data_IF_765071374637
#
_entry.id   IF_765071374637
#
_cell.length_a   1.000
_cell.length_b   1.000
_cell.length_c   1.000
_cell.angle_alpha   90.00
_cell.angle_beta   90.00
_cell.angle_gamma   90.00
#
_symmetry.space_group_name_H-M   'P 1'
#
loop_
_entity.id
_entity.type
_entity.pdbx_description
1 polymer ?
#
# COMPACT_ATOMS: atom_id res chain seq x y z
N UNK A 1 20.96 -3.05 38.53
CA UNK A 1 20.54 -3.64 39.45
C UNK A 1 20.24 -4.75 39.55
N UNK A 2 20.81 -5.89 40.16
CA UNK A 2 20.82 -7.52 39.70
C UNK A 2 19.49 -8.04 40.61
N UNK A 3 19.28 -9.35 39.69
CA UNK A 3 18.15 -9.85 40.22
C UNK A 3 17.81 -10.62 41.86
N UNK A 4 16.45 -9.37 42.32
CA UNK A 4 16.56 -10.10 43.64
C UNK A 4 14.83 -10.39 44.39
N UNK A 5 13.75 -10.79 43.31
CA UNK A 5 12.79 -11.21 44.07
C UNK A 5 11.76 -12.49 43.73
N UNK A 6 12.76 -13.56 43.15
CA UNK A 6 11.56 -14.84 43.50
C UNK A 6 11.84 -15.40 44.73
N UNK A 7 13.30 -15.26 45.20
CA UNK A 7 14.00 -16.49 46.47
C UNK A 7 13.24 -15.73 47.38
N UNK A 8 13.25 -14.51 47.66
CA UNK A 8 12.41 -13.77 48.62
C UNK A 8 10.63 -13.34 48.92
N UNK A 9 9.94 -13.76 47.72
CA UNK A 9 8.84 -13.96 48.08
C UNK A 9 7.89 -15.39 47.92
N UNK A 10 9.02 -16.60 48.24
CA UNK A 10 8.60 -17.65 48.58
C UNK A 10 7.81 -18.00 50.16
N UNK A 11 6.88 -18.35 50.07
CA UNK A 11 5.97 -18.37 51.02
C UNK A 11 6.91 -18.84 52.35
N UNK A 12 7.63 -20.17 51.90
CA UNK A 12 8.55 -20.77 53.01
C UNK A 12 9.29 -19.85 53.91
N UNK A 13 10.15 -18.88 53.02
CA UNK A 13 10.96 -17.73 53.50
C UNK A 13 10.54 -16.41 54.25
N UNK A 14 8.87 -15.89 53.71
CA UNK A 14 8.04 -15.09 54.35
C UNK A 14 7.72 -15.60 55.79
N UNK A 15 7.37 -16.77 55.94
CA UNK A 15 6.71 -17.44 57.34
C UNK A 15 8.31 -17.28 58.24
N UNK A 16 9.45 -17.79 57.65
CA UNK A 16 10.69 -18.01 58.64
C UNK A 16 11.32 -16.89 58.95
N UNK A 17 10.56 -15.50 58.13
CA UNK A 17 11.36 -14.13 58.55
C UNK A 17 10.35 -12.95 58.43
N UNK A 18 9.26 -13.07 59.80
CA UNK A 18 8.15 -12.25 60.12
C UNK A 18 8.78 -10.42 59.66
N UNK A 19 10.09 -10.48 60.25
CA UNK A 19 10.49 -9.01 60.45
C UNK A 19 10.83 -8.35 59.19
N UNK A 20 10.70 -9.22 58.15
CA UNK A 20 10.92 -9.02 56.22
C UNK A 20 9.44 -8.71 56.04
N UNK A 21 8.52 -8.54 56.81
CA UNK A 21 7.74 -8.42 56.02
C UNK A 21 6.92 -6.58 55.52
N UNK A 22 7.48 -5.56 56.92
CA UNK A 22 7.45 -4.37 56.75
C UNK A 22 8.46 -3.79 55.11
N UNK A 23 9.48 -4.34 55.61
CA UNK A 23 10.74 -4.16 54.17
C UNK A 23 10.11 -4.15 53.08
N UNK A 24 9.55 -5.97 53.10
CA UNK A 24 9.22 -5.85 51.20
C UNK A 24 7.74 -5.93 51.08
N UNK A 25 6.74 -5.23 51.78
CA UNK A 25 5.53 -4.10 51.78
C UNK A 25 6.55 -3.16 51.24
N UNK A 26 7.03 -1.76 52.09
CA UNK A 26 7.46 -1.03 51.49
C UNK A 26 8.32 -0.78 49.73
N UNK A 27 9.21 -1.93 49.49
CA UNK A 27 9.34 -2.34 48.44
C UNK A 27 8.62 -2.36 47.28
N UNK A 28 7.61 -3.08 47.18
CA UNK A 28 6.58 -3.76 46.91
C UNK A 28 5.86 -2.45 46.71
N UNK A 29 5.35 -1.50 47.45
CA UNK A 29 4.55 -0.01 47.07
C UNK A 29 5.64 0.58 46.40
N UNK A 30 6.77 0.74 46.68
CA UNK A 30 7.76 1.97 46.09
C UNK A 30 8.21 1.31 44.21
N UNK A 31 7.97 -0.39 44.03
CA UNK A 31 7.48 -0.47 43.05
C UNK A 31 6.47 -0.18 41.77
N UNK A 32 5.58 -0.72 43.07
CA UNK A 32 4.22 0.12 42.18
C UNK A 32 3.94 1.37 41.78
N UNK A 33 4.55 2.28 42.79
CA UNK A 33 4.48 3.77 42.32
C UNK A 33 5.72 3.66 41.51
N UNK A 34 7.20 3.47 40.95
CA UNK A 34 7.64 3.39 40.16
C UNK A 34 7.07 2.93 39.07
N UNK A 35 6.27 1.89 38.62
CA UNK A 35 5.66 1.35 37.59
C UNK A 35 4.46 2.39 36.99
N UNK A 36 3.67 2.82 37.54
CA UNK A 36 2.51 3.60 38.12
C UNK A 36 2.83 4.87 37.16
N UNK A 37 4.01 5.39 37.29
CA UNK A 37 4.81 6.73 36.64
C UNK A 37 5.25 6.21 35.23
N UNK A 38 5.98 5.28 35.16
CA UNK A 38 6.54 4.70 33.95
C UNK A 38 5.21 4.07 33.08
N UNK A 39 4.36 3.66 33.27
CA UNK A 39 3.13 2.93 32.75
C UNK A 39 2.31 4.32 32.03
N UNK A 40 1.98 5.31 32.94
CA UNK A 40 1.32 6.50 32.77
C UNK A 40 1.79 7.04 31.69
N UNK A 41 3.22 7.70 31.19
CA UNK A 41 4.39 8.27 30.97
C UNK A 41 4.50 7.23 29.47
N UNK A 42 4.52 6.18 29.55
CA UNK A 42 4.58 5.14 28.52
C UNK A 42 3.15 5.29 27.56
N UNK A 43 1.81 4.92 27.86
CA UNK A 43 0.49 5.32 27.71
C UNK A 43 0.66 6.52 26.77
N UNK A 44 0.84 7.61 27.39
CA UNK A 44 0.78 8.90 26.97
C UNK A 44 1.56 9.55 25.83
N UNK A 45 2.94 9.03 26.19
CA UNK A 45 3.94 8.96 24.59
C UNK A 45 3.53 7.68 23.54
N UNK A 46 3.07 6.78 24.03
CA UNK A 46 3.16 5.65 23.04
C UNK A 46 1.59 5.85 22.23
N UNK A 47 0.67 6.89 22.60
CA UNK A 47 -0.94 7.65 21.90
C UNK A 47 -0.27 8.90 21.35
N UNK A 48 0.63 9.48 21.80
CA UNK A 48 0.77 10.43 21.13
C UNK A 48 1.82 10.15 19.68
N UNK A 49 1.96 9.36 20.08
CA UNK A 49 2.82 8.69 18.98
C UNK A 49 2.17 8.12 17.39
N UNK A 50 1.36 7.44 18.33
CA UNK A 50 0.17 7.03 17.24
C UNK A 50 -0.61 7.67 16.54
N UNK A 51 -1.14 9.35 17.46
CA UNK A 51 -1.83 10.44 16.69
C UNK A 51 -0.99 11.11 15.33
N UNK A 52 0.76 10.72 15.41
CA UNK A 52 1.41 11.49 14.38
C UNK A 52 1.35 10.48 13.90
N UNK A 53 1.43 9.10 13.63
CA UNK A 53 1.59 7.94 12.93
C UNK A 53 -0.03 8.10 11.91
N UNK A 54 -1.09 8.15 12.33
CA UNK A 54 -2.35 8.58 11.89
C UNK A 54 -2.56 9.52 10.77
N UNK A 55 -1.79 10.64 11.30
CA UNK A 55 -1.28 11.98 10.41
C UNK A 55 -0.86 11.86 8.98
N UNK A 56 0.23 11.15 9.25
CA UNK A 56 1.38 10.30 8.03
C UNK A 56 0.04 9.28 7.36
N UNK A 57 -0.86 8.98 7.73
CA UNK A 57 -1.33 8.11 6.82
C UNK A 57 -2.74 8.42 6.47
N UNK A 58 -3.33 10.13 6.75
CA UNK A 58 -4.23 10.35 6.33
C UNK A 58 -4.61 10.76 4.86
N UNK A 59 -3.47 10.68 4.24
CA UNK A 59 -3.37 10.89 2.93
C UNK A 59 -3.58 9.62 2.09
N UNK A 60 -2.99 8.38 2.72
CA UNK A 60 -2.97 7.40 2.21
C UNK A 60 -4.15 6.69 1.20
N UNK A 61 -5.42 6.87 1.93
CA UNK A 61 -6.71 6.58 1.02
C UNK A 61 -6.78 6.89 -0.51
N UNK A 62 -6.75 8.42 -0.49
CA UNK A 62 -6.29 8.98 -1.60
C UNK A 62 -5.77 8.68 -3.04
N UNK A 63 -4.37 8.68 -2.23
CA UNK A 63 -2.94 7.82 -3.05
C UNK A 63 -3.17 6.91 -3.72
N UNK A 64 -3.85 5.33 -2.60
CA UNK A 64 -4.23 4.19 -3.08
C UNK A 64 -5.33 4.62 -4.00
N UNK A 65 -6.57 5.20 -4.00
CA UNK A 65 -6.99 5.02 -5.06
C UNK A 65 -6.89 5.64 -6.37
N UNK A 66 -5.88 6.49 -6.24
CA UNK A 66 -4.98 7.58 -7.40
C UNK A 66 -4.17 5.89 -7.99
N UNK A 67 -3.54 5.52 -7.01
CA UNK A 67 -2.74 4.10 -7.75
C UNK A 67 -3.86 3.27 -8.39
N UNK A 68 -4.87 2.77 -7.81
CA UNK A 68 -5.35 2.55 -8.32
C UNK A 68 -6.31 2.27 -10.08
N UNK A 69 -6.73 3.65 -9.71
CA UNK A 69 -7.06 4.51 -10.88
C UNK A 69 -6.54 4.42 -12.15
N UNK A 70 -4.65 4.61 -11.79
CA UNK A 70 -3.73 4.16 -12.44
C UNK A 70 -3.30 2.71 -13.25
N UNK A 71 -3.47 2.28 -12.01
CA UNK A 71 -3.54 0.36 -12.49
C UNK A 71 -4.28 0.04 -13.63
N UNK A 72 -5.32 0.61 -13.73
CA UNK A 72 -6.58 0.02 -14.50
C UNK A 72 -6.22 0.18 -16.02
N UNK A 73 -5.19 1.58 -15.86
CA UNK A 73 -4.58 2.09 -17.40
C UNK A 73 -4.06 1.00 -17.96
N UNK A 74 -4.56 -0.01 -19.20
CA UNK A 74 -4.12 -0.65 -19.65
C UNK A 74 -2.33 -0.50 -20.12
N UNK A 75 -2.72 0.42 -21.13
CA UNK A 75 -1.19 0.98 -21.54
C UNK A 75 -0.20 1.11 -20.96
N UNK A 76 0.06 1.99 -19.67
CA UNK A 76 1.06 1.68 -18.32
C UNK A 76 1.56 0.64 -17.67
N UNK A 77 1.06 -0.42 -18.83
CA UNK A 77 1.66 -1.88 -18.41
C UNK A 77 0.92 -2.89 -17.20
N UNK A 78 1.69 -3.62 -16.36
CA UNK A 78 1.74 -4.54 -15.61
C UNK A 78 1.03 -3.44 -14.02
N UNK A 79 0.29 -3.66 -13.25
CA UNK A 79 -0.11 -3.19 -12.18
C UNK A 79 0.81 -3.24 -11.61
N UNK A 80 1.36 -2.24 -10.06
CA UNK A 80 1.93 -2.71 -9.39
C UNK A 80 1.41 -1.80 -8.05
N UNK A 81 2.00 -2.25 -7.11
CA UNK A 81 1.94 -2.32 -5.48
C UNK A 81 0.35 -2.73 -5.06
N UNK A 82 -0.23 -4.02 -5.70
CA UNK A 82 -1.64 -4.43 -5.31
C UNK A 82 -1.83 -5.33 -3.90
N UNK A 83 -0.27 -5.33 -3.39
CA UNK A 83 -0.34 -6.10 -1.81
C UNK A 83 -0.46 -4.36 -0.94
N UNK A 84 -0.42 -3.10 -1.45
CA UNK A 84 -0.69 -1.96 -0.64
C UNK A 84 -2.06 -1.79 0.10
N UNK A 85 -3.20 -1.75 -0.81
CA UNK A 85 -4.64 -1.61 0.16
C UNK A 85 -4.66 -2.72 1.45
N UNK A 86 -3.81 -3.95 0.92
CA UNK A 86 -4.54 -4.87 2.51
C UNK A 86 -3.27 -4.58 3.43
N UNK A 87 -2.33 -3.67 3.04
CA UNK A 87 -1.09 -3.55 4.03
C UNK A 87 -2.03 -2.00 4.33
N UNK A 88 -2.28 -1.28 4.31
CA UNK A 88 -3.00 -0.22 4.68
C UNK A 88 -3.80 -0.62 5.58
N UNK A 89 -4.90 -1.32 5.25
CA UNK A 89 -6.02 -2.10 6.57
C UNK A 89 -5.42 -2.53 7.15
N UNK A 90 -4.45 -3.52 7.18
CA UNK A 90 -3.68 -3.68 8.41
C UNK A 90 -2.94 -2.78 9.04
N UNK A 91 -2.51 -2.05 9.02
CA UNK A 91 -1.64 -0.69 9.63
C UNK A 91 -3.30 -0.08 10.80
N UNK A 92 -4.16 0.28 9.65
CA UNK A 92 -4.97 0.84 10.55
C UNK A 92 -5.86 0.04 11.81
N UNK A 93 -5.73 -1.27 11.23
CA UNK A 93 -6.15 -1.80 12.61
C UNK A 93 -5.57 -2.46 13.72
N UNK A 94 -4.00 -1.68 13.62
CA UNK A 94 -3.24 -1.67 14.73
C UNK A 94 -2.70 -0.38 15.49
N UNK A 95 -3.53 0.69 14.78
CA UNK A 95 -3.20 1.75 15.28
C UNK A 95 -4.81 2.73 16.07
N UNK A 96 -5.37 1.41 16.74
CA UNK A 96 -6.31 2.00 17.26
C UNK A 96 -6.14 2.84 18.66
N UNK A 97 -6.86 4.26 19.17
CA UNK A 97 -6.96 4.96 19.82
C UNK A 97 -7.00 4.43 21.19
N UNK A 98 -7.02 4.98 22.55
CA UNK A 98 -7.61 4.78 23.49
C UNK A 98 -8.36 6.28 23.97
N UNK A 99 -9.74 6.18 24.16
CA UNK A 99 -10.43 7.39 24.73
C UNK A 99 -9.82 7.86 26.13
N UNK A 100 -8.94 6.61 26.65
CA UNK A 100 -8.12 7.66 27.86
C UNK A 100 -7.22 8.57 27.57
N UNK A 101 -7.17 9.47 27.39
CA UNK A 101 -6.16 10.55 26.73
C UNK A 101 -5.23 11.42 27.74
N UNK A 102 -6.09 11.72 29.13
CA UNK A 102 -5.64 12.26 29.96
C UNK A 102 -4.20 10.97 30.60
N UNK A 103 -3.14 11.50 31.10
CA UNK A 103 -2.06 10.62 31.86
C UNK A 103 -2.84 10.10 33.33
N UNK A 104 -3.49 11.29 34.46
CA UNK A 104 -4.17 11.00 35.49
C UNK A 104 -5.27 9.99 35.49
N UNK A 105 -5.90 9.92 34.50
CA UNK A 105 -6.91 9.19 34.32
C UNK A 105 -6.73 7.74 33.86
N UNK A 106 -5.70 7.85 33.85
CA UNK A 106 -5.33 5.82 33.19
C UNK A 106 -5.04 5.44 35.07
N UNK A 107 -5.96 4.81 35.34
CA UNK A 107 -6.02 3.89 36.82
C UNK A 107 -5.44 2.47 36.04
N UNK A 108 -4.32 2.35 37.00
CA UNK A 108 -3.61 0.81 36.85
C UNK A 108 -3.42 0.36 38.40
N UNK A 109 -3.95 1.05 39.60
CA UNK A 109 -4.42 0.34 40.90
C UNK A 109 -4.25 -1.09 41.11
N UNK A 110 -5.54 -1.14 40.52
CA UNK A 110 -6.04 -2.48 40.61
C UNK A 110 -5.51 -3.59 39.25
N UNK A 111 -4.93 -3.21 38.37
CA UNK A 111 -4.48 -3.86 37.41
C UNK A 111 -3.50 -3.01 36.46
N UNK A 112 -2.48 -3.97 35.90
CA UNK A 112 -1.06 -3.52 35.84
C UNK A 112 -0.79 -2.59 34.35
N UNK A 113 -2.32 -2.78 33.68
CA UNK A 113 -2.55 -2.39 32.26
C UNK A 113 -3.91 -1.37 32.09
N UNK A 114 -4.19 -0.93 31.34
CA UNK A 114 -5.10 0.60 31.38
C UNK A 114 -6.46 -0.66 31.34
N UNK A 115 -7.39 -0.59 31.63
CA UNK A 115 -8.45 -1.24 31.61
C UNK A 115 -9.52 -1.07 30.85
N UNK A 116 -9.00 -0.09 29.46
CA UNK A 116 -9.27 0.39 28.24
C UNK A 116 -8.81 -0.08 27.00
N UNK A 117 -7.83 -0.25 27.03
CA UNK A 117 -6.48 -0.33 25.82
C UNK A 117 -6.06 -1.67 25.88
N UNK A 118 -5.53 -2.54 27.18
CA UNK A 118 -4.26 -3.20 27.56
C UNK A 118 -3.20 -2.75 27.26
N UNK A 119 -2.80 -2.04 26.65
CA UNK A 119 -1.62 -1.33 26.06
C UNK A 119 -0.30 -1.86 27.74
N UNK A 120 0.57 -2.67 26.70
CA UNK A 120 1.46 -3.09 27.60
C UNK A 120 2.44 -2.50 27.68
N UNK A 121 3.62 -2.23 28.58
CA UNK A 121 4.64 -1.27 29.12
C UNK A 121 5.96 -1.66 28.29
N UNK A 122 6.13 -2.73 27.14
CA UNK A 122 6.81 -3.30 26.21
C UNK A 122 6.33 -3.03 25.00
N UNK A 123 5.29 -2.80 24.96
CA UNK A 123 4.09 -2.44 23.37
C UNK A 123 5.11 -1.53 22.53
N UNK A 124 5.58 -1.25 21.45
CA UNK A 124 6.39 -0.35 20.73
C UNK A 124 4.84 0.02 19.14
N UNK A 125 4.67 1.11 19.25
CA UNK A 125 4.10 1.88 17.95
C UNK A 125 4.75 1.40 16.69
N UNK A 126 3.72 1.19 16.06
CA UNK A 126 4.58 -0.02 14.67
C UNK A 126 5.11 1.49 14.06
N UNK A 127 5.55 2.27 14.35
CA UNK A 127 5.99 3.92 13.50
C UNK A 127 7.46 3.08 12.01
N UNK A 128 7.89 2.19 12.18
CA UNK A 128 8.67 1.82 11.29
C UNK A 128 8.01 1.16 10.02
N UNK A 129 7.15 0.21 10.22
CA UNK A 129 6.27 -0.17 9.12
C UNK A 129 5.20 1.00 8.43
N UNK A 130 5.01 1.88 9.52
CA UNK A 130 4.44 3.15 8.92
C UNK A 130 4.96 3.57 7.65
N UNK A 131 6.59 3.93 8.44
CA UNK A 131 7.48 4.48 7.42
C UNK A 131 7.27 4.13 5.78
N UNK A 132 8.04 2.73 6.22
CA UNK A 132 8.05 1.96 4.96
C UNK A 132 7.08 1.81 4.18
N UNK A 133 5.53 1.41 4.55
CA UNK A 133 4.43 1.24 4.01
C UNK A 133 4.24 3.10 3.20
N UNK A 134 4.34 4.46 3.64
CA UNK A 134 4.16 5.01 3.34
C UNK A 134 5.37 5.61 1.78
N UNK A 135 6.23 4.96 2.22
CA UNK A 135 7.80 5.41 1.27
C UNK A 135 7.54 4.45 -0.03
N UNK A 136 6.90 2.84 0.33
CA UNK A 136 6.75 2.06 -0.90
C UNK A 136 5.51 2.74 -1.72
N UNK A 137 4.61 3.54 -1.15
CA UNK A 137 3.43 4.07 -1.53
C UNK A 137 3.69 5.28 -2.78
N UNK A 138 4.47 5.83 -2.20
CA UNK A 138 5.22 6.83 -2.52
C UNK A 138 6.15 6.98 -3.82
N UNK A 139 7.12 5.53 -3.62
CA UNK A 139 8.08 5.01 -5.06
C UNK A 139 7.01 4.40 -6.06
N UNK A 140 5.93 3.22 -5.45
CA UNK A 140 4.92 3.11 -6.69
C UNK A 140 4.18 4.07 -7.62
N UNK A 141 3.44 4.97 -6.68
CA UNK A 141 3.23 5.99 -7.50
C UNK A 141 4.02 6.97 -8.30
N UNK A 142 5.00 7.18 -7.77
CA UNK A 142 6.58 7.77 -8.75
C UNK A 142 6.54 7.01 -10.27
N UNK A 143 6.48 5.86 -9.68
CA UNK A 143 6.93 4.84 -10.83
C UNK A 143 5.58 5.00 -11.94
N UNK A 144 4.37 4.84 -11.05
CA UNK A 144 3.39 5.13 -12.24
C UNK A 144 3.55 6.13 -13.09
N UNK A 145 3.89 7.33 -12.48
CA UNK A 145 3.83 8.81 -13.11
C UNK A 145 5.08 8.90 -13.76
N UNK A 146 6.34 7.99 -14.14
CA UNK A 146 7.05 7.90 -15.16
C UNK A 146 6.33 7.28 -16.16
N UNK A 147 5.78 6.04 -16.12
CA UNK A 147 5.35 5.17 -17.05
C UNK A 147 4.08 6.13 -17.75
N UNK A 148 3.40 7.19 -17.54
CA UNK A 148 1.89 7.58 -18.04
C UNK A 148 3.36 8.78 -18.30
N UNK A 149 3.94 9.44 -17.97
CA UNK A 149 5.15 10.45 -18.88
C UNK A 149 5.20 9.79 -19.85
N UNK A 150 6.27 9.04 -19.57
CA UNK A 150 6.76 8.10 -21.18
C UNK A 150 5.90 7.82 -22.07
N UNK A 151 4.40 7.41 -21.50
CA UNK A 151 3.71 6.90 -23.07
C UNK A 151 2.75 8.06 -23.15
N UNK A 152 2.57 9.15 -22.51
CA UNK A 152 2.10 10.62 -23.08
C UNK A 152 2.86 11.04 -24.13
N UNK A 153 4.19 11.10 -23.70
CA UNK A 153 5.45 11.71 -24.39
C UNK A 153 5.45 10.98 -25.87
N UNK A 154 5.45 9.62 -25.92
CA UNK A 154 5.39 8.54 -26.61
C UNK A 154 4.11 8.76 -28.09
N UNK A 155 2.80 9.05 -27.07
CA UNK A 155 2.03 9.47 -28.19
C UNK A 155 1.53 10.53 -29.01
N UNK A 156 2.40 11.76 -28.07
CA UNK A 156 3.35 13.13 -28.84
C UNK A 156 3.54 12.57 -30.04
N UNK A 157 4.64 12.13 -29.38
CA UNK A 157 5.54 11.98 -30.78
C UNK A 157 5.05 11.04 -31.95
N UNK A 158 4.21 10.09 -31.48
CA UNK A 158 3.70 9.38 -32.99
C UNK A 158 2.98 10.32 -33.24
N UNK A 159 1.85 11.36 -33.00
CA UNK A 159 1.10 12.38 -33.49
C UNK A 159 1.60 13.63 -34.16
N UNK A 160 2.92 14.09 -33.66
CA UNK A 160 3.33 14.55 -34.47
C UNK A 160 4.15 14.59 -35.65
N UNK A 161 3.44 14.72 -37.08
CA UNK A 161 3.71 14.86 -38.18
C UNK A 161 4.75 15.67 -38.42
N UNK A 162 5.06 16.80 -37.79
CA UNK A 162 5.93 18.03 -38.11
C UNK A 162 6.61 18.60 -37.05
N UNK A 163 7.17 19.95 -37.18
CA UNK A 163 8.46 20.44 -36.25
C UNK A 163 8.99 20.36 -34.76
N UNK A 164 10.05 20.15 -34.80
CA UNK A 164 10.88 19.70 -33.31
C UNK A 164 10.59 20.50 -32.27
N UNK A 165 9.69 22.06 -32.59
CA UNK A 165 9.45 22.72 -31.24
C UNK A 165 7.41 22.24 -30.60
N UNK A 166 7.54 22.44 -31.84
CA UNK A 166 5.61 21.52 -31.46
C UNK A 166 5.64 20.36 -30.60
N UNK A 167 6.74 19.05 -31.24
CA UNK A 167 6.73 18.05 -30.34
C UNK A 167 7.49 17.95 -28.65
N UNK A 168 8.11 19.32 -28.75
CA UNK A 168 8.59 19.87 -27.31
C UNK A 168 7.53 20.27 -26.65
N UNK A 169 6.63 21.20 -26.64
CA UNK A 169 5.80 21.87 -26.15
C UNK A 169 4.76 20.80 -26.33
N UNK A 170 4.39 19.77 -26.76
CA UNK A 170 3.10 18.83 -26.66
C UNK A 170 3.66 18.30 -25.37
N UNK A 171 5.19 17.20 -25.47
CA UNK A 171 5.59 16.91 -24.28
C UNK A 171 5.98 17.42 -22.89
N UNK A 172 5.80 18.73 -23.04
CA UNK A 172 6.05 19.66 -21.73
C UNK A 172 4.68 19.65 -21.11
N UNK A 173 3.60 19.26 -21.86
CA UNK A 173 2.09 19.36 -21.37
C UNK A 173 2.14 17.92 -20.91
N UNK A 174 2.29 17.28 -21.90
CA UNK A 174 2.36 15.96 -21.05
C UNK A 174 2.95 15.13 -20.12
N UNK A 175 4.19 16.10 -19.67
CA UNK A 175 4.75 15.71 -18.54
C UNK A 175 3.71 16.76 -17.51
N UNK A 176 3.48 17.68 -17.83
CA UNK A 176 2.17 18.38 -16.82
C UNK A 176 1.13 17.86 -16.11
N UNK A 177 0.85 16.73 -17.25
CA UNK A 177 -0.39 15.42 -16.60
C UNK A 177 -0.14 14.81 -15.67
N UNK A 178 1.55 14.54 -15.61
CA UNK A 178 1.77 13.45 -14.29
C UNK A 178 1.98 13.67 -13.09
N UNK A 179 1.68 15.53 -13.29
CA UNK A 179 1.55 16.61 -11.92
C UNK A 179 0.40 15.98 -11.22
N UNK A 180 -1.13 15.39 -11.73
CA UNK A 180 -2.36 15.51 -11.47
C UNK A 180 -2.44 14.99 -10.94
N UNK A 181 -1.60 13.65 -10.32
CA UNK A 181 -1.73 12.25 -9.19
C UNK A 181 -1.92 12.94 -7.93
N UNK A 182 -2.17 14.12 -7.58
CA UNK A 182 -2.65 14.32 -6.38
C UNK A 182 -3.93 15.27 -6.24
N UNK A 183 -4.47 14.63 -7.45
CA UNK A 183 -5.98 15.52 -7.89
C UNK A 183 -6.65 14.61 -8.85
N UNK A 184 -6.13 13.10 -8.81
CA UNK A 184 -6.97 12.20 -10.02
C UNK A 184 -8.11 11.83 -8.84
N UNK A 185 -8.98 11.79 -9.67
CA UNK A 185 -10.57 11.48 -9.78
C UNK A 185 -10.84 10.68 -10.97
N UNK A 186 -12.18 9.95 -10.20
CA UNK A 186 -12.80 9.12 -11.42
C UNK A 186 -13.02 9.48 -12.59
N UNK A 187 -13.27 10.94 -12.50
CA UNK A 187 -13.46 11.79 -13.80
C UNK A 187 -12.66 12.04 -14.47
N UNK A 188 -11.27 12.43 -13.81
CA UNK A 188 -9.84 13.63 -14.53
C UNK A 188 -9.37 11.89 -14.94
N UNK A 189 -9.88 10.18 -14.28
CA UNK A 189 -9.34 8.79 -14.91
C UNK A 189 -9.92 8.95 -16.25
N UNK A 190 -10.86 8.86 -16.11
CA UNK A 190 -12.21 8.72 -17.35
C UNK A 190 -11.79 9.65 -18.44
N UNK A 191 -11.16 10.52 -18.33
CA UNK A 191 -10.67 11.33 -19.08
C UNK A 191 -9.58 11.40 -19.65
N UNK A 192 -8.67 10.61 -18.99
CA UNK A 192 -7.54 10.03 -19.32
C UNK A 192 -7.28 9.09 -20.03
N UNK A 193 -8.16 7.82 -19.54
CA UNK A 193 -8.46 7.01 -20.71
C UNK A 193 -9.43 7.14 -21.72
N UNK A 194 -10.57 7.92 -21.75
CA UNK A 194 -11.25 8.51 -23.10
C UNK A 194 -10.02 8.99 -24.12
N UNK A 195 -9.16 10.08 -23.34
CA UNK A 195 -7.70 10.50 -24.19
C UNK A 195 -7.12 9.46 -24.65
N UNK A 196 -6.99 8.55 -24.01
CA UNK A 196 -6.51 7.51 -24.64
C UNK A 196 -6.85 6.41 -25.63
N UNK A 197 -8.46 6.36 -25.18
CA UNK A 197 -9.29 5.75 -26.44
C UNK A 197 -9.58 6.18 -27.82
N UNK A 198 -9.69 7.64 -27.62
CA UNK A 198 -10.21 8.57 -28.78
C UNK A 198 -10.04 8.23 -29.75
N UNK A 199 -8.73 8.03 -29.40
CA UNK A 199 -7.45 8.51 -30.97
C UNK A 199 -7.28 6.97 -31.74
N UNK A 200 -8.16 6.05 -31.46
CA UNK A 200 -8.47 5.09 -32.62
C UNK A 200 -7.63 3.53 -32.33
N UNK A 201 -7.53 3.27 -31.26
CA UNK A 201 -7.25 1.56 -31.03
C UNK A 201 -8.42 0.78 -30.63
N UNK A 202 -8.97 -0.42 -31.33
CA UNK A 202 -9.69 -1.07 -30.86
C UNK A 202 -9.12 -2.41 -30.76
N UNK A 203 -8.57 -2.73 -29.26
CA UNK A 203 -8.05 -4.01 -28.35
C UNK A 203 -9.26 -5.08 -28.56
N UNK A 204 -9.65 -5.63 -29.41
CA UNK A 204 -10.26 -6.84 -29.38
C UNK A 204 -9.63 -7.92 -28.49
N UNK A 205 -10.04 -8.67 -27.22
CA UNK A 205 -9.39 -9.67 -27.08
C UNK A 205 -9.77 -11.14 -27.68
N UNK A 206 -8.74 -11.37 -28.69
CA UNK A 206 -8.74 -12.25 -28.66
C UNK A 206 -8.33 -13.73 -28.04
N UNK A 207 -8.99 -14.88 -27.31
CA UNK A 207 -8.33 -15.70 -26.72
C UNK A 207 -7.42 -16.45 -26.84
N UNK A 208 -6.31 -16.16 -27.89
CA UNK A 208 -5.58 -16.97 -28.85
C UNK A 208 -4.46 -18.04 -28.08
N UNK A 209 -3.94 -17.73 -26.20
CA UNK A 209 -3.49 -18.56 -25.79
C UNK A 209 -4.43 -19.46 -25.36
N UNK A 210 -5.65 -19.26 -24.88
CA UNK A 210 -6.32 -20.31 -24.37
C UNK A 210 -6.88 -21.36 -25.41
N UNK A 211 -6.90 -20.38 -26.97
CA UNK A 211 -6.95 -21.91 -28.15
C UNK A 211 -5.51 -22.76 -28.14
N UNK A 212 -4.37 -22.37 -28.28
CA UNK A 212 -3.49 -22.56 -28.07
C UNK A 212 -3.11 -24.06 -27.09
N UNK A 213 -3.53 -23.46 -26.10
CA UNK A 213 -3.63 -24.40 -24.96
C UNK A 213 -4.56 -25.62 -25.45
N UNK A 214 -5.91 -25.60 -25.76
CA UNK A 214 -6.48 -26.85 -26.49
C UNK A 214 -6.21 -27.44 -27.17
N UNK A 215 -4.97 -27.19 -27.93
CA UNK A 215 -4.49 -27.78 -29.13
C UNK A 215 -3.71 -28.44 -28.79
N UNK A 216 -3.48 -29.22 -27.62
CA UNK A 216 -2.32 -29.76 -26.73
C UNK A 216 -1.01 -30.08 -27.61
N UNK A 217 -0.21 -29.15 -28.00
CA UNK A 217 0.93 -29.88 -29.32
C UNK A 217 1.95 -30.72 -28.43
N UNK A 218 2.32 -31.81 -28.50
CA UNK A 218 3.48 -32.50 -28.22
C UNK A 218 4.72 -31.81 -28.71
N UNK A 219 4.95 -31.73 -29.83
CA UNK A 219 6.26 -30.77 -30.22
C UNK A 219 6.03 -29.38 -30.84
N UNK A 220 6.93 -28.84 -30.13
CA UNK A 220 7.54 -27.48 -30.41
C UNK A 220 7.13 -26.81 -31.48
N UNK A 221 7.87 -27.79 -32.94
CA UNK A 221 7.60 -27.08 -34.06
C UNK A 221 6.13 -26.60 -34.32
N UNK A 222 5.04 -27.90 -34.29
CA UNK A 222 3.61 -28.08 -34.25
C UNK A 222 3.09 -27.00 -33.59
N UNK A 223 3.81 -26.64 -31.97
CA UNK A 223 2.69 -25.29 -31.34
C UNK A 223 3.14 -24.34 -32.03
N UNK A 224 3.93 -23.62 -32.60
CA UNK A 224 4.70 -22.73 -33.36
C UNK A 224 3.68 -22.38 -34.69
N UNK A 225 3.69 -23.79 -35.20
CA UNK A 225 2.78 -22.94 -36.12
C UNK A 225 1.35 -23.58 -36.00
N UNK A 226 0.40 -23.74 -35.30
CA UNK A 226 -0.89 -23.73 -34.46
C UNK A 226 -1.17 -22.16 -34.18
N UNK A 227 0.30 -21.42 -33.41
CA UNK A 227 0.27 -20.21 -32.61
C UNK A 227 -0.12 -19.41 -33.94
N UNK A 228 0.72 -19.53 -34.84
CA UNK A 228 1.05 -18.64 -36.55
C UNK A 228 -0.44 -18.77 -37.10
N UNK A 229 -1.11 -19.27 -37.19
CA UNK A 229 -2.29 -19.91 -37.55
C UNK A 229 -3.81 -18.99 -36.96
N UNK A 230 -3.75 -19.81 -35.41
CA UNK A 230 -4.92 -18.80 -34.65
C UNK A 230 -4.08 -17.50 -34.89
N UNK A 231 -2.78 -16.63 -34.81
CA UNK A 231 -2.59 -14.88 -35.22
C UNK A 231 -2.84 -14.44 -36.28
N UNK A 232 -3.20 -15.53 -37.67
CA UNK A 232 -3.74 -14.96 -38.87
C UNK A 232 -5.01 -14.48 -38.78
N UNK A 233 -5.54 -15.90 -38.41
CA UNK A 233 -7.31 -15.68 -38.04
C UNK A 233 -7.58 -14.95 -37.23
N UNK A 234 -7.09 -14.66 -35.76
CA UNK A 234 -7.16 -13.36 -35.06
C UNK A 234 -7.29 -11.74 -35.81
N UNK A 235 -6.14 -11.88 -36.79
CA UNK A 235 -5.74 -10.63 -37.48
C UNK A 235 -6.98 -10.29 -38.13
N UNK A 236 -7.72 -10.97 -39.29
CA UNK A 236 -8.28 -11.37 -40.44
C UNK A 236 -9.77 -11.15 -39.74
N UNK A 237 -10.19 -11.70 -38.70
CA UNK A 237 -11.35 -11.29 -37.76
C UNK A 237 -11.59 -10.17 -37.59
N UNK A 238 -10.27 -9.65 -36.78
CA UNK A 238 -10.12 -8.18 -36.23
C UNK A 238 -10.22 -6.92 -37.56
N UNK A 239 -9.80 -6.88 -38.72
CA UNK A 239 -9.95 -6.78 -39.86
C UNK A 239 -11.72 -6.20 -40.47
N UNK A 240 -12.01 -7.48 -39.90
CA UNK A 240 -13.29 -7.46 -40.75
C UNK A 240 -14.54 -6.39 -39.53
N UNK A 241 -14.05 -6.98 -38.44
CA UNK A 241 -14.65 -6.56 -37.47
C UNK A 241 -14.35 -4.93 -37.61
N UNK A 242 -13.28 -4.32 -37.90
CA UNK A 242 -12.81 -2.85 -37.95
C UNK A 242 -12.26 -2.15 -39.21
N UNK A 243 -13.21 -2.23 -39.99
CA UNK A 243 -12.73 -2.04 -41.58
C UNK A 243 -12.16 -0.51 -41.96
N UNK A 244 -12.60 0.44 -41.11
CA UNK A 244 -12.47 1.91 -40.95
C UNK A 244 -10.92 2.21 -40.38
N UNK A 245 -10.53 1.16 -39.81
CA UNK A 245 -8.93 0.92 -38.92
C UNK A 245 -7.75 0.81 -39.75
N UNK A 246 -6.76 1.84 -39.80
CA UNK A 246 -5.60 1.47 -40.49
C UNK A 246 -4.87 0.74 -39.93
N UNK A 247 -4.54 0.51 -38.27
CA UNK A 247 -3.81 -0.46 -37.72
C UNK A 247 -4.62 -0.98 -37.00
N UNK A 248 -4.60 -2.68 -36.87
CA UNK A 248 -4.97 -3.35 -35.88
C UNK A 248 -3.95 -3.86 -35.18
N UNK A 249 -3.80 -4.25 -33.76
CA UNK A 249 -3.13 -4.46 -32.74
C UNK A 249 -3.81 -5.09 -32.13
N UNK A 250 -3.59 -7.02 -32.19
CA UNK A 250 -3.70 -7.67 -30.68
C UNK A 250 -3.24 -7.85 -29.68
N UNK A 251 -4.16 -8.15 -28.58
CA UNK A 251 -3.48 -8.16 -27.33
C UNK A 251 -3.02 -10.15 -27.38
N UNK A 252 -2.27 -10.06 -27.28
CA UNK A 252 -2.06 -11.46 -26.56
C UNK A 252 -1.81 -11.44 -24.93
N UNK A 253 -2.44 -11.93 -24.52
CA UNK A 253 -2.52 -12.22 -23.22
C UNK A 253 -2.88 -13.89 -22.41
#
# INVERSE_FOLDING_TARGET
MKAFLPGQLALSELIRNPGLWGSIRAQFEQFRRRYRTAYRKHHCDYYAALDRLHARLENAPRRLEALRLLNDIPELGTSVGTDLPARYEGLLARVKTCPVTQVTEVDIAARPTCATCGLLLTARAPSAEIETFVNDLERVLQEQRRRLSAEAVRRVLERAGGDELSRLMEAARAAEIARLIDVLDERVADSLRRLLIEDGLVTAPPDVFARLAELHPTEIPAAVHGFEQLLRQALEEARKAHPDKKTIRLSLR
#
